data_IF_014718757218
#
_entry.id   IF_014718757218
#
_cell.length_a   1.000
_cell.length_b   1.000
_cell.length_c   1.000
_cell.angle_alpha   90.00
_cell.angle_beta   90.00
_cell.angle_gamma   90.00
#
_symmetry.space_group_name_H-M   'P 1'
#
loop_
_entity.id
_entity.type
_entity.pdbx_description
1 polymer ?
#
# COMPACT_ATOMS: atom_id res chain seq x y z
N UNK A 1 -60.16 3.81 -48.80
CA UNK A 1 -59.53 3.89 -47.69
C UNK A 1 -59.34 3.07 -46.82
N UNK A 2 -57.80 2.28 -46.31
CA UNK A 2 -57.35 2.80 -45.30
C UNK A 2 -55.50 2.20 -45.50
N UNK A 3 -54.40 2.92 -46.41
CA UNK A 3 -53.69 2.83 -46.12
C UNK A 3 -52.92 2.38 -44.56
N UNK A 4 -51.71 1.10 -44.28
CA UNK A 4 -51.62 1.17 -43.54
C UNK A 4 -49.74 0.50 -43.74
N UNK A 5 -48.67 1.47 -43.73
CA UNK A 5 -47.41 1.53 -43.82
C UNK A 5 -46.76 0.60 -42.69
N UNK A 6 -46.28 -1.01 -43.26
CA UNK A 6 -45.35 -1.27 -42.50
C UNK A 6 -43.94 -0.43 -42.24
N UNK A 7 -43.70 0.25 -40.74
CA UNK A 7 -42.45 0.81 -40.32
C UNK A 7 -41.72 -0.32 -40.17
N UNK A 8 -40.70 -1.00 -40.95
CA UNK A 8 -39.56 -2.14 -40.24
C UNK A 8 -38.61 -0.96 -39.02
N UNK A 9 -39.10 -1.65 -37.76
CA UNK A 9 -38.33 -1.20 -36.59
C UNK A 9 -36.91 -1.89 -36.73
N UNK A 10 -35.78 -1.76 -37.70
CA UNK A 10 -34.71 -2.20 -37.16
C UNK A 10 -33.88 -2.36 -35.75
N UNK A 11 -33.77 -3.03 -34.67
CA UNK A 11 -33.79 -3.22 -33.45
C UNK A 11 -31.98 -3.56 -34.09
N UNK A 12 -31.25 -2.58 -33.93
CA UNK A 12 -30.02 -2.70 -33.71
C UNK A 12 -29.66 -2.89 -32.37
N UNK A 13 -29.17 -4.01 -32.01
CA UNK A 13 -28.86 -4.88 -31.16
C UNK A 13 -27.45 -4.30 -30.94
N UNK A 14 -26.55 -3.56 -30.23
CA UNK A 14 -25.43 -3.25 -29.83
C UNK A 14 -24.64 -3.95 -28.86
N UNK A 15 -24.79 -5.18 -29.66
CA UNK A 15 -23.83 -6.29 -28.04
C UNK A 15 -21.96 -5.34 -27.59
N UNK A 16 -22.81 -4.16 -26.96
CA UNK A 16 -21.31 -3.82 -25.80
C UNK A 16 -21.24 -4.79 -25.04
N UNK A 17 -20.12 -5.77 -25.70
CA UNK A 17 -19.30 -6.70 -25.65
C UNK A 17 -18.13 -5.70 -24.58
N UNK A 18 -18.77 -5.91 -23.28
CA UNK A 18 -18.36 -5.12 -21.66
C UNK A 18 -17.25 -6.32 -21.32
N UNK A 19 -15.90 -6.47 -22.45
CA UNK A 19 -14.93 -7.00 -21.98
C UNK A 19 -14.70 -5.98 -20.29
N UNK A 20 -15.20 -6.43 -19.45
CA UNK A 20 -14.54 -6.53 -18.12
C UNK A 20 -13.33 -7.23 -18.36
N UNK A 21 -12.36 -6.63 -18.52
CA UNK A 21 -11.19 -6.54 -18.57
C UNK A 21 -10.74 -6.21 -16.93
N UNK A 22 -10.56 -7.74 -16.14
CA UNK A 22 -9.99 -7.97 -15.17
C UNK A 22 -8.93 -7.19 -15.07
N UNK A 23 -8.70 -6.08 -13.69
CA UNK A 23 -7.57 -4.96 -14.00
C UNK A 23 -6.29 -5.73 -13.29
N UNK A 24 -5.83 -6.35 -13.89
CA UNK A 24 -4.53 -7.47 -13.41
C UNK A 24 -3.32 -6.33 -13.58
N UNK A 25 -2.59 -6.28 -12.87
CA UNK A 25 -1.03 -5.58 -12.76
C UNK A 25 0.08 -7.06 -13.02
N UNK A 26 0.82 -6.95 -14.09
CA UNK A 26 1.79 -7.95 -14.41
C UNK A 26 2.97 -6.53 -14.41
N UNK A 27 4.39 -7.32 -13.80
CA UNK A 27 5.73 -6.94 -14.09
C UNK A 27 6.85 -7.85 -13.60
N UNK A 28 7.78 -7.80 -14.43
CA UNK A 28 9.06 -8.83 -13.92
C UNK A 28 10.03 -7.88 -13.39
N UNK A 29 9.68 -8.41 -11.62
CA UNK A 29 11.11 -7.84 -10.69
C UNK A 29 12.23 -8.64 -11.24
N UNK A 30 13.55 -7.73 -10.41
CA UNK A 30 14.68 -8.02 -10.75
C UNK A 30 15.36 -8.37 -9.48
N UNK A 31 15.06 -7.68 -8.61
CA UNK A 31 15.25 -7.30 -7.23
C UNK A 31 14.04 -7.89 -6.17
N UNK A 32 14.47 -7.97 -4.66
CA UNK A 32 13.69 -8.05 -3.54
C UNK A 32 14.44 -7.30 -2.42
N UNK A 33 13.90 -6.90 -1.91
CA UNK A 33 14.61 -5.69 -0.93
C UNK A 33 13.38 -6.28 0.88
N UNK A 34 14.25 -6.37 1.63
CA UNK A 34 13.02 -6.86 2.78
C UNK A 34 13.73 -5.41 4.15
N UNK A 35 12.73 -4.57 4.74
CA UNK A 35 12.93 -3.52 5.28
C UNK A 35 12.66 -4.26 6.67
N UNK A 36 13.79 -3.91 7.95
CA UNK A 36 13.07 -3.54 8.83
C UNK A 36 12.61 -2.55 9.55
N UNK A 37 11.34 -2.18 10.55
CA UNK A 37 10.87 -0.88 10.68
C UNK A 37 10.77 -0.78 12.08
N UNK A 38 10.59 0.53 12.54
CA UNK A 38 10.08 1.01 13.49
C UNK A 38 9.01 2.17 13.48
N UNK A 39 8.16 0.98 13.52
CA UNK A 39 6.33 1.94 13.15
C UNK A 39 5.85 2.93 14.77
N UNK A 40 5.68 4.05 15.32
CA UNK A 40 5.11 4.61 15.76
C UNK A 40 3.72 5.20 15.76
N UNK A 41 2.76 4.08 15.93
CA UNK A 41 1.75 4.18 15.01
C UNK A 41 0.45 5.17 16.09
N UNK A 42 0.87 5.60 17.54
CA UNK A 42 0.14 6.18 18.57
C UNK A 42 1.09 6.66 19.13
N UNK A 43 0.38 7.58 19.96
CA UNK A 43 1.35 8.11 20.94
C UNK A 43 2.00 7.26 22.15
N UNK A 44 1.43 6.12 22.35
CA UNK A 44 2.49 5.37 23.68
C UNK A 44 2.29 3.43 22.75
N UNK A 45 2.46 3.70 21.16
CA UNK A 45 2.21 2.42 20.32
C UNK A 45 3.06 2.66 19.51
N UNK A 46 4.18 1.90 19.73
CA UNK A 46 5.11 1.79 18.97
C UNK A 46 5.44 0.53 18.49
N UNK A 47 5.58 -0.23 17.64
CA UNK A 47 5.76 -1.63 17.00
C UNK A 47 6.98 -1.53 15.83
N UNK A 48 7.18 -2.92 15.74
CA UNK A 48 8.44 -3.13 14.94
C UNK A 48 7.33 -4.06 13.79
N UNK A 49 7.94 -4.01 12.14
CA UNK A 49 7.63 -4.77 11.31
C UNK A 49 8.50 -4.82 10.06
N UNK A 50 8.39 -5.83 9.52
CA UNK A 50 9.54 -6.55 8.36
C UNK A 50 8.31 -6.02 7.17
N UNK A 51 8.82 -5.03 6.20
CA UNK A 51 8.25 -5.18 4.63
C UNK A 51 9.06 -5.81 4.25
N UNK A 52 8.41 -5.95 3.17
CA UNK A 52 9.05 -6.20 1.66
C UNK A 52 8.84 -5.46 0.47
N UNK A 53 9.34 -5.60 -0.49
CA UNK A 53 9.37 -4.57 -1.82
C UNK A 53 10.41 -5.23 -3.01
N UNK A 54 9.10 -6.05 -3.82
CA UNK A 54 9.72 -6.23 -5.16
C UNK A 54 9.71 -5.10 -6.35
N UNK A 55 10.69 -5.28 -7.24
CA UNK A 55 10.45 -4.32 -8.45
C UNK A 55 11.57 -4.71 -9.68
N UNK A 56 11.70 -3.07 -10.39
CA UNK A 56 12.43 -3.53 -11.42
C UNK A 56 12.87 -1.72 -11.04
N UNK A 57 13.54 -1.27 -11.93
CA UNK A 57 13.55 0.59 -12.05
C UNK A 57 12.32 1.44 -12.32
N UNK A 58 11.66 0.97 -12.51
CA UNK A 58 10.31 1.61 -12.69
C UNK A 58 8.77 0.85 -12.05
N UNK A 59 8.42 -0.48 -12.11
CA UNK A 59 7.27 -0.94 -11.66
C UNK A 59 7.66 -1.53 -10.18
N UNK A 60 7.35 -1.72 -8.81
CA UNK A 60 7.29 -2.21 -7.36
C UNK A 60 5.82 -2.31 -6.68
N UNK A 61 6.01 -3.74 -5.91
CA UNK A 61 4.80 -3.74 -5.14
C UNK A 61 5.89 -3.97 -3.68
N UNK A 62 5.41 -3.33 -2.55
CA UNK A 62 5.71 -3.02 -1.06
C UNK A 62 4.29 -3.09 -0.02
N UNK A 63 4.90 -4.02 0.62
CA UNK A 63 3.65 -4.51 1.75
C UNK A 63 4.75 -4.78 2.46
N UNK A 64 4.12 -5.25 3.71
CA UNK A 64 4.46 -6.02 5.44
C UNK A 64 4.32 -7.47 4.70
N UNK A 65 5.12 -8.24 5.41
CA UNK A 65 5.83 -9.03 5.00
C UNK A 65 4.42 -10.29 5.03
N UNK A 66 3.88 -10.39 5.98
CA UNK A 66 2.71 -11.81 5.84
C UNK A 66 1.77 -10.89 4.93
N UNK A 67 0.89 -10.10 4.70
CA UNK A 67 0.70 -9.42 3.45
C UNK A 67 1.12 -9.73 2.47
N UNK A 68 2.92 -9.35 2.33
CA UNK A 68 3.13 -10.18 0.89
C UNK A 68 3.58 -11.57 0.80
N UNK A 69 3.07 -12.34 1.76
CA UNK A 69 3.16 -14.03 1.44
C UNK A 69 1.72 -14.10 1.13
N UNK A 70 0.45 -13.66 1.64
CA UNK A 70 -0.98 -13.80 1.68
C UNK A 70 -0.96 -13.76 -0.13
N UNK A 71 -0.62 -12.18 -0.11
CA UNK A 71 -0.70 -11.88 -1.69
C UNK A 71 0.16 -12.59 -2.96
N UNK A 72 1.27 -13.85 -2.35
CA UNK A 72 1.99 -14.01 -3.59
C UNK A 72 1.94 -16.02 -3.28
N UNK A 73 0.79 -16.34 -1.86
CA UNK A 73 0.00 -17.18 -2.15
C UNK A 73 1.46 -18.26 -1.19
N UNK A 74 1.81 -17.56 -0.69
CA UNK A 74 3.50 -18.43 0.22
C UNK A 74 3.36 -18.53 1.39
N UNK A 75 1.62 -18.10 1.63
CA UNK A 75 0.90 -18.40 3.30
C UNK A 75 0.12 -19.65 3.15
N UNK A 76 0.58 -20.29 4.25
CA UNK A 76 -0.27 -21.86 4.70
C UNK A 76 -1.05 -21.34 5.89
N UNK A 77 -1.57 -21.50 5.98
CA UNK A 77 -2.50 -21.52 7.27
C UNK A 77 -2.52 -22.67 7.96
N UNK A 78 -1.91 -22.80 9.54
CA UNK A 78 -2.19 -23.95 10.32
C UNK A 78 -2.94 -24.31 10.90
N UNK A 79 -4.23 -24.90 10.91
CA UNK A 79 -5.25 -24.63 11.77
C UNK A 79 -5.74 -23.13 12.47
N UNK A 80 -5.80 -22.82 13.58
CA UNK A 80 -6.32 -21.66 14.33
C UNK A 80 -4.97 -20.67 14.19
N UNK A 81 -4.79 -20.17 13.21
CA UNK A 81 -3.42 -19.33 12.71
C UNK A 81 -4.17 -17.96 12.13
N UNK A 82 -4.03 -17.13 13.19
CA UNK A 82 -4.11 -15.30 13.39
C UNK A 82 -3.12 -14.74 12.38
N UNK A 83 -1.69 -15.39 12.14
CA UNK A 83 -0.70 -14.69 11.34
C UNK A 83 -1.38 -14.30 9.98
N UNK A 84 -1.90 -14.36 9.57
CA UNK A 84 -2.29 -14.25 8.32
C UNK A 84 -3.24 -12.38 8.18
N UNK A 85 -3.16 -11.78 9.93
CA UNK A 85 -3.62 -10.51 10.01
C UNK A 85 -2.93 -10.15 10.77
N UNK A 86 -1.55 -10.07 11.05
CA UNK A 86 -0.60 -10.31 12.03
C UNK A 86 0.06 -8.88 11.55
N UNK A 87 0.08 -8.36 10.75
CA UNK A 87 0.40 -7.01 10.38
C UNK A 87 0.03 -5.86 11.07
N UNK A 88 0.62 -4.70 11.70
CA UNK A 88 0.01 -3.25 12.47
C UNK A 88 -0.20 -2.63 11.03
N UNK A 89 0.71 -2.29 10.18
CA UNK A 89 0.20 -1.74 8.68
C UNK A 89 -0.28 -2.06 7.75
N UNK A 90 -1.31 -2.23 6.80
CA UNK A 90 -1.83 -2.83 6.38
C UNK A 90 -2.22 -2.60 5.36
N UNK A 91 -1.85 -1.29 4.15
CA UNK A 91 -1.82 -0.74 3.08
C UNK A 91 -0.48 -1.32 2.12
N UNK A 92 -1.09 -1.55 1.43
CA UNK A 92 -0.27 -2.26 0.17
C UNK A 92 0.06 -1.46 -1.30
N UNK A 93 1.20 -1.28 -1.46
CA UNK A 93 1.60 -0.53 -2.58
C UNK A 93 2.28 -0.84 -4.06
N UNK A 94 1.12 -0.60 -4.79
CA UNK A 94 1.68 -1.24 -6.39
C UNK A 94 1.98 -0.01 -6.83
N UNK A 95 2.99 0.27 -7.53
CA UNK A 95 3.28 1.24 -8.99
C UNK A 95 3.94 0.61 -10.01
N UNK A 96 2.92 0.86 -10.97
CA UNK A 96 3.00 0.18 -12.64
C UNK A 96 2.33 1.38 -13.42
N UNK A 97 3.81 1.83 -14.17
CA UNK A 97 2.98 2.83 -15.65
C UNK A 97 2.92 4.35 -14.88
N UNK A 98 3.83 4.83 -13.73
CA UNK A 98 4.11 5.84 -12.74
C UNK A 98 3.14 6.25 -12.12
N UNK A 99 1.95 5.23 -12.03
CA UNK A 99 1.01 5.68 -11.20
C UNK A 99 0.90 4.71 -9.98
N UNK A 100 0.67 4.81 -8.53
CA UNK A 100 0.75 4.25 -7.67
C UNK A 100 -0.58 4.19 -6.57
N UNK A 101 -0.86 2.48 -6.36
CA UNK A 101 -2.31 1.90 -6.53
C UNK A 101 -2.05 1.79 -4.97
N UNK A 102 -2.73 2.29 -4.09
CA UNK A 102 -2.99 1.85 -2.81
C UNK A 102 -4.11 1.21 -2.24
N UNK A 103 -3.91 -0.07 -1.55
CA UNK A 103 -5.08 -1.02 -1.24
C UNK A 103 -4.57 -1.34 0.13
N UNK A 104 -6.25 -1.21 0.66
CA UNK A 104 -6.49 -1.92 1.64
C UNK A 104 -7.45 -3.52 1.69
N UNK A 105 -7.00 -4.43 1.90
CA UNK A 105 -7.73 -5.32 2.73
C UNK A 105 -8.09 -5.35 3.89
N UNK A 106 -9.52 -5.53 4.81
CA UNK A 106 -9.85 -5.39 5.65
C UNK A 106 -10.81 -6.29 6.00
N UNK A 107 -11.10 -7.86 6.87
CA UNK A 107 -12.06 -8.15 6.76
C UNK A 107 -12.44 -8.64 5.36
N UNK A 108 -13.78 -8.64 4.92
CA UNK A 108 -14.01 -8.87 3.57
C UNK A 108 -14.23 -7.41 2.67
N UNK A 109 -13.88 -6.66 3.51
CA UNK A 109 -13.51 -5.23 2.24
C UNK A 109 -12.43 -5.30 1.37
N UNK A 110 -12.10 -4.97 0.55
CA UNK A 110 -10.85 -4.72 -0.43
C UNK A 110 -11.44 -3.28 -0.74
N UNK A 111 -10.46 -2.18 -0.66
CA UNK A 111 -10.85 -1.06 -1.19
C UNK A 111 -9.42 -0.41 -1.47
N UNK A 112 -9.18 0.36 -2.69
CA UNK A 112 -7.99 0.84 -3.38
C UNK A 112 -8.21 2.59 -3.79
N UNK A 113 -6.96 3.02 -4.16
CA UNK A 113 -7.48 4.35 -4.80
C UNK A 113 -5.94 4.22 -5.76
N UNK A 114 -6.14 5.18 -6.68
CA UNK A 114 -4.92 5.52 -7.50
C UNK A 114 -4.46 6.73 -7.11
N UNK A 115 -2.94 7.04 -7.24
CA UNK A 115 -2.40 8.42 -6.75
C UNK A 115 -1.48 9.05 -7.77
N UNK A 116 -0.94 9.95 -8.57
CA UNK A 116 -0.12 10.19 -9.06
C UNK A 116 1.56 11.22 -7.96
N UNK A 117 2.23 10.28 -7.65
CA UNK A 117 2.85 10.44 -6.47
C UNK A 117 3.92 11.29 -7.41
N UNK A 118 4.00 12.40 -7.56
CA UNK A 118 5.10 13.60 -7.66
C UNK A 118 5.96 13.83 -6.00
N UNK A 119 7.34 13.41 -6.22
CA UNK A 119 8.68 13.69 -4.93
C UNK A 119 9.29 14.07 -5.24
N UNK A 120 9.67 15.44 -4.90
CA UNK A 120 10.99 16.42 -4.67
C UNK A 120 11.52 16.60 -4.23
N UNK A 121 12.81 15.67 -4.62
CA UNK A 121 14.18 15.39 -3.48
C UNK A 121 14.96 16.56 -3.64
N UNK A 122 15.64 16.51 -2.57
CA UNK A 122 16.91 17.59 -2.78
C UNK A 122 17.54 16.70 -2.10
N UNK A 123 18.93 16.42 -2.90
CA UNK A 123 20.03 15.42 -2.45
C UNK A 123 21.31 16.28 -1.91
N UNK A 124 21.94 15.75 -0.99
CA UNK A 124 22.62 16.27 -0.45
C UNK A 124 24.20 15.56 -0.62
N UNK A 125 25.25 16.27 -0.28
CA UNK A 125 26.64 15.84 -0.73
C UNK A 125 26.65 14.87 0.66
N UNK A 126 26.11 14.82 2.15
CA UNK A 126 25.85 13.90 3.42
C UNK A 126 25.96 12.32 2.70
N UNK A 127 27.11 11.28 3.56
CA UNK A 127 27.08 10.14 2.90
C UNK A 127 27.01 8.98 4.17
N UNK A 128 26.29 8.12 4.19
CA UNK A 128 26.48 7.08 5.49
C UNK A 128 26.38 5.81 5.03
N UNK A 129 27.10 5.20 5.93
CA UNK A 129 26.70 3.41 5.66
C UNK A 129 25.53 3.06 5.97
N UNK A 130 25.42 2.57 5.24
CA UNK A 130 23.52 1.81 5.38
C UNK A 130 24.23 0.02 4.99
N UNK A 131 23.58 -0.89 5.98
CA UNK A 131 23.87 -2.30 5.77
C UNK A 131 24.86 -2.51 5.27
N UNK A 132 26.37 -1.74 5.12
CA UNK A 132 27.22 -1.77 4.82
C UNK A 132 27.62 -1.07 3.36
N UNK A 133 26.82 -0.66 2.51
CA UNK A 133 26.68 0.22 1.32
C UNK A 133 26.35 1.69 1.64
N UNK A 134 27.42 1.99 1.10
CA UNK A 134 27.50 3.64 1.03
C UNK A 134 26.26 4.87 0.22
N UNK A 135 25.86 5.39 1.27
CA UNK A 135 24.26 5.88 0.70
C UNK A 135 24.68 7.15 0.73
N UNK A 136 24.25 7.82 -0.11
CA UNK A 136 23.75 9.46 -0.14
C UNK A 136 22.44 10.14 0.62
N UNK A 137 22.49 11.24 1.22
CA UNK A 137 20.76 11.54 1.94
C UNK A 137 20.67 12.64 0.79
N UNK A 138 19.43 12.14 0.94
CA UNK A 138 18.61 13.42 0.45
C UNK A 138 17.33 13.49 1.34
N UNK A 139 16.51 14.80 1.12
CA UNK A 139 15.35 15.03 1.74
C UNK A 139 13.99 15.32 0.87
N UNK A 140 12.86 15.38 1.45
CA UNK A 140 11.67 15.73 1.38
C UNK A 140 10.48 16.15 1.79
N UNK A 141 9.45 17.49 1.50
CA UNK A 141 8.39 17.62 2.22
C UNK A 141 7.33 16.93 1.44
N UNK A 142 6.77 15.95 2.32
CA UNK A 142 5.60 15.01 1.57
C UNK A 142 4.44 14.37 2.32
N UNK A 143 3.35 14.35 2.05
CA UNK A 143 2.45 13.74 3.01
C UNK A 143 2.59 14.14 4.81
N UNK A 144 2.70 15.74 4.64
CA UNK A 144 2.45 16.03 6.01
C UNK A 144 3.88 16.20 6.36
N UNK A 145 5.46 15.18 6.36
CA UNK A 145 5.92 15.16 7.14
C UNK A 145 7.33 15.27 6.34
N UNK A 146 8.27 15.85 7.06
CA UNK A 146 9.53 15.61 6.77
C UNK A 146 10.54 14.66 6.31
N UNK A 147 10.82 13.64 5.63
CA UNK A 147 11.18 12.86 5.26
C UNK A 147 12.82 12.94 4.95
N UNK A 148 14.38 11.99 5.34
CA UNK A 148 15.18 12.05 5.35
C UNK A 148 15.30 10.42 4.37
N UNK A 149 15.57 10.16 3.28
CA UNK A 149 16.33 9.10 2.52
C UNK A 149 17.57 9.13 2.71
N UNK A 150 18.32 7.47 2.85
CA UNK A 150 19.38 7.42 2.39
C UNK A 150 19.43 6.36 1.31
N UNK A 151 20.16 6.45 0.08
CA UNK A 151 19.62 6.03 -1.61
C UNK A 151 21.53 5.68 -1.33
N UNK A 152 21.63 4.46 -2.36
CA UNK A 152 22.66 4.02 -3.34
C UNK A 152 22.41 3.62 -4.64
N UNK A 153 23.50 4.21 -5.62
CA UNK A 153 23.41 4.15 -6.65
C UNK A 153 24.27 2.52 -7.55
N UNK A 154 24.58 1.90 -6.27
CA UNK A 154 25.27 0.37 -6.72
C UNK A 154 24.11 -0.11 -6.91
N UNK A 155 22.70 0.18 -6.66
CA UNK A 155 21.17 -0.72 -6.77
C UNK A 155 20.46 0.48 -7.83
N UNK A 156 20.74 0.67 -8.98
CA UNK A 156 19.84 1.28 -9.92
C UNK A 156 18.45 0.78 -9.89
N UNK A 157 17.96 0.38 -8.99
CA UNK A 157 16.21 0.68 -9.02
C UNK A 157 15.97 1.72 -8.24
N UNK A 158 15.08 2.61 -8.43
CA UNK A 158 15.00 4.09 -8.37
C UNK A 158 13.51 3.79 -6.99
N UNK A 159 13.80 2.99 -6.34
CA UNK A 159 12.66 2.48 -5.78
C UNK A 159 12.74 2.54 -4.32
N UNK A 160 11.71 2.48 -3.17
CA UNK A 160 11.77 2.77 -1.86
C UNK A 160 10.46 2.19 -0.99
N UNK A 161 10.53 2.56 0.19
CA UNK A 161 9.35 1.86 1.11
C UNK A 161 8.43 2.56 0.72
N UNK A 162 7.04 2.15 1.10
CA UNK A 162 5.65 3.03 0.61
C UNK A 162 5.39 3.20 -0.57
N UNK A 163 4.98 4.62 -0.63
CA UNK A 163 5.24 5.55 -2.07
C UNK A 163 6.62 6.03 -2.43
N UNK A 164 7.57 5.98 -2.13
CA UNK A 164 8.16 7.04 -2.30
C UNK A 164 9.38 5.80 -3.23
N UNK A 165 9.98 6.75 -4.28
CA UNK A 165 10.95 6.71 -5.47
C UNK A 165 10.99 7.78 -6.37
N UNK A 166 11.89 7.68 -6.72
CA UNK A 166 12.57 8.78 -7.79
C UNK A 166 13.80 9.74 -7.46
N UNK A 167 14.37 8.75 -6.13
CA UNK A 167 15.94 9.10 -6.30
C UNK A 167 16.72 7.76 -7.18
N UNK A 168 18.28 8.43 -7.62
CA UNK A 168 19.10 7.61 -8.14
C UNK A 168 19.69 6.75 -8.11
N UNK A 169 18.94 5.38 -7.71
CA UNK A 169 19.38 4.76 -6.51
C UNK A 169 18.49 3.63 -5.84
N UNK A 170 18.94 2.66 -5.00
CA UNK A 170 17.56 2.24 -4.04
C UNK A 170 17.40 2.88 -2.74
N UNK A 171 16.70 3.21 -2.53
CA UNK A 171 16.26 3.61 -1.33
C UNK A 171 16.81 2.94 0.33
N UNK A 172 17.88 2.70 0.94
CA UNK A 172 18.15 2.25 1.78
C UNK A 172 17.87 2.00 2.98
N UNK A 173 17.55 3.45 3.28
CA UNK A 173 16.94 3.44 4.92
C UNK A 173 16.23 5.10 4.30
N UNK A 174 14.95 5.25 5.01
CA UNK A 174 13.80 6.28 5.21
C UNK A 174 13.34 6.34 6.10
N UNK A 175 12.97 7.97 7.10
CA UNK A 175 12.47 7.95 7.91
C UNK A 175 11.98 9.58 8.23
N UNK A 176 11.23 9.65 8.74
CA UNK A 176 10.53 11.06 9.41
C UNK A 176 11.28 11.69 10.25
N UNK A 177 11.56 12.87 10.10
CA UNK A 177 12.22 13.76 10.91
C UNK A 177 11.76 13.41 12.78
N UNK A 178 10.55 13.06 12.63
CA UNK A 178 10.29 12.86 14.36
C UNK A 178 10.60 11.18 14.34
N UNK A 179 11.18 10.42 13.80
CA UNK A 179 11.39 9.27 13.62
C UNK A 179 10.18 8.39 14.13
N UNK A 180 9.16 8.86 13.49
CA UNK A 180 7.81 7.81 13.90
C UNK A 180 7.34 6.74 12.88
N UNK A 181 7.88 6.57 11.51
CA UNK A 181 8.02 5.65 10.63
C UNK A 181 9.77 6.03 10.09
N UNK A 182 10.30 4.61 10.33
CA UNK A 182 11.78 4.27 9.93
C UNK A 182 12.00 3.33 9.30
N UNK A 183 12.04 3.10 8.50
CA UNK A 183 12.52 1.69 7.16
C UNK A 183 14.23 1.77 7.38
N UNK A 184 14.88 0.20 7.16
CA UNK A 184 15.98 0.35 6.58
C UNK A 184 16.11 -0.96 6.75
N UNK A 185 16.84 -1.26 5.47
CA UNK A 185 16.61 -2.22 4.60
C UNK A 185 18.00 -3.19 5.46
N UNK A 186 17.43 -4.45 5.27
CA UNK A 186 17.86 -5.80 6.11
C UNK A 186 18.59 -6.90 5.04
N UNK A 187 17.90 -7.00 3.89
CA UNK A 187 18.17 -7.90 3.05
C UNK A 187 17.48 -7.57 1.69
N UNK A 188 18.70 -7.71 0.82
CA UNK A 188 18.60 -6.97 -0.74
C UNK A 188 18.98 -8.46 -1.30
N UNK A 189 18.17 -8.80 -2.11
CA UNK A 189 18.47 -10.38 -2.98
C UNK A 189 17.59 -10.26 -4.78
N UNK A 190 18.45 -11.15 -5.50
CA UNK A 190 18.26 -11.13 -6.75
C UNK A 190 17.03 -11.76 -7.00
N UNK A 191 16.03 -11.15 -8.09
CA UNK A 191 14.62 -11.65 -8.01
C UNK A 191 14.52 -12.03 -9.35
N UNK A 192 13.82 -12.59 -9.74
CA UNK A 192 13.64 -12.87 -11.55
C UNK A 192 12.74 -14.17 -11.62
N UNK A 193 11.09 -13.09 -10.87
CA UNK A 193 9.71 -13.66 -11.08
C UNK A 193 8.90 -12.54 -11.32
N UNK A 194 7.64 -12.84 -12.36
CA UNK A 194 7.22 -12.20 -12.81
C UNK A 194 5.89 -11.78 -11.60
N UNK A 195 5.59 -10.71 -11.12
CA UNK A 195 4.83 -10.24 -9.75
C UNK A 195 3.21 -10.27 -10.53
N UNK A 196 2.17 -10.53 -10.60
CA UNK A 196 1.06 -10.24 -10.88
C UNK A 196 0.03 -9.69 -9.78
N UNK A 197 -0.59 -8.85 -9.75
CA UNK A 197 -2.11 -8.57 -8.85
C UNK A 197 -3.20 -8.35 -9.20
N UNK A 198 -4.27 -8.97 -8.91
CA UNK A 198 -5.81 -8.45 -9.42
C UNK A 198 -6.05 -7.76 -8.35
N UNK A 199 -6.57 -6.51 -9.18
CA UNK A 199 -6.77 -5.50 -8.37
C UNK A 199 -8.60 -5.43 -9.10
N UNK A 200 -9.17 -6.47 -9.47
CA UNK A 200 -10.90 -6.50 -9.84
C UNK A 200 -11.30 -6.71 -8.71
N UNK A 201 -11.00 -7.21 -7.66
CA UNK A 201 -11.73 -6.91 -6.13
C UNK A 201 -11.68 -6.33 -5.41
N UNK A 202 -10.96 -5.21 -5.68
CA UNK A 202 -10.86 -4.15 -4.95
C UNK A 202 -11.52 -2.79 -5.82
N UNK A 203 -12.57 -2.40 -4.55
CA UNK A 203 -13.14 -1.00 -5.61
C UNK A 203 -12.67 -0.12 -4.86
N UNK A 204 -12.41 0.96 -6.07
CA UNK A 204 -11.90 2.05 -6.20
C UNK A 204 -12.56 3.10 -5.46
N UNK A 205 -11.62 3.99 -4.99
CA UNK A 205 -12.22 5.29 -4.20
C UNK A 205 -11.25 6.10 -5.05
N UNK A 206 -11.59 7.43 -4.96
CA UNK A 206 -10.80 8.72 -4.38
C UNK A 206 -10.15 8.83 -3.92
N UNK A 207 -9.11 9.49 -3.29
CA UNK A 207 -8.26 9.85 -2.02
C UNK A 207 -9.37 10.01 -0.85
N UNK A 208 -9.93 10.89 -0.75
CA UNK A 208 -10.93 11.59 0.09
C UNK A 208 -11.70 10.48 0.73
N UNK A 209 -12.50 9.80 -0.03
CA UNK A 209 -13.22 8.18 0.29
C UNK A 209 -12.82 7.49 0.77
N UNK A 210 -11.35 7.10 -0.02
CA UNK A 210 -10.47 6.23 1.00
C UNK A 210 -9.86 6.28 1.97
N UNK A 211 -9.94 7.61 2.38
CA UNK A 211 -9.39 7.91 3.40
C UNK A 211 -10.43 7.80 4.63
N UNK A 212 -11.86 8.19 4.24
CA UNK A 212 -13.13 8.38 5.18
C UNK A 212 -13.74 6.61 5.26
N UNK A 213 -13.30 5.97 3.88
CA UNK A 213 -13.87 4.22 3.73
C UNK A 213 -12.81 3.26 4.87
N UNK A 214 -11.60 3.88 4.99
CA UNK A 214 -10.60 3.21 5.79
C UNK A 214 -10.54 3.41 6.94
N UNK A 215 -11.03 5.05 7.80
CA UNK A 215 -11.66 4.89 8.95
C UNK A 215 -12.55 4.17 9.38
N UNK A 216 -13.54 4.26 8.75
CA UNK A 216 -14.65 3.51 9.20
C UNK A 216 -14.44 1.97 9.20
N UNK A 217 -13.71 1.47 8.04
CA UNK A 217 -13.65 -0.10 8.20
C UNK A 217 -12.71 -0.08 9.60
N UNK A 218 -11.55 0.57 9.82
CA UNK A 218 -10.55 -0.10 10.97
C UNK A 218 -11.24 0.60 12.40
N UNK A 219 -12.42 1.56 12.46
CA UNK A 219 -12.27 2.15 14.07
C UNK A 219 -14.03 2.30 14.21
N UNK A 220 -15.18 2.06 13.17
CA UNK A 220 -16.31 2.11 13.03
C UNK A 220 -17.88 1.18 13.51
N UNK A 221 -17.02 0.15 13.13
CA UNK A 221 -17.76 -1.23 13.38
C UNK A 221 -18.61 -1.88 11.86
N UNK A 222 -18.26 -0.87 10.69
CA UNK A 222 -18.52 -1.14 9.71
C UNK A 222 -17.61 -1.94 9.39
N UNK A 223 -18.34 -3.68 8.65
CA UNK A 223 -17.79 -5.05 8.88
C UNK A 223 -18.19 -6.20 10.14
N UNK A 224 -18.58 -5.99 10.90
CA UNK A 224 -19.04 -6.73 11.79
C UNK A 224 -20.63 -6.34 12.26
N UNK A 225 -21.01 -7.51 12.61
CA UNK A 225 -22.41 -8.34 13.01
C UNK A 225 -23.39 -6.84 14.09
N UNK A 226 -24.54 -6.67 13.47
CA UNK A 226 -25.33 -5.63 14.79
C UNK A 226 -25.17 -6.14 16.23
N UNK A 227 -24.15 -4.86 16.97
CA UNK A 227 -24.39 -5.60 18.42
C UNK A 227 -24.96 -4.77 19.25
N UNK A 228 -25.58 -5.53 20.34
CA UNK A 228 -26.59 -4.59 21.66
C UNK A 228 -25.99 -4.57 22.79
N UNK A 229 -26.64 -3.93 23.39
CA UNK A 229 -26.20 -4.16 24.76
C UNK A 229 -25.14 -3.90 25.09
N UNK A 230 -24.50 -4.77 26.44
CA UNK A 230 -23.21 -4.87 26.72
C UNK A 230 -22.12 -4.97 25.40
N UNK A 231 -22.33 -5.94 24.87
CA UNK A 231 -21.82 -6.15 23.57
C UNK A 231 -21.59 -4.77 23.00
N UNK A 232 -22.27 -4.08 22.47
CA UNK A 232 -21.86 -3.27 21.68
C UNK A 232 -20.76 -1.91 22.82
N UNK A 233 -21.20 -2.15 24.19
CA UNK A 233 -20.53 -0.97 24.72
C UNK A 233 -19.23 -1.49 24.62
N UNK A 234 -18.50 -2.52 24.84
CA UNK A 234 -17.51 -3.45 24.94
C UNK A 234 -16.86 -2.77 23.57
N UNK A 235 -17.30 -3.10 22.46
CA UNK A 235 -17.10 -3.32 20.81
C UNK A 235 -16.60 -1.69 20.61
N UNK A 236 -17.41 -0.55 21.83
CA UNK A 236 -17.02 0.80 21.23
C UNK A 236 -15.86 1.28 21.92
N UNK A 237 -15.49 0.74 23.36
CA UNK A 237 -14.48 1.00 24.11
C UNK A 237 -13.23 0.34 23.71
N UNK A 238 -13.40 -0.88 22.52
CA UNK A 238 -12.34 -1.44 21.93
C UNK A 238 -12.19 -0.58 21.06
N UNK A 239 -12.93 -0.21 19.70
CA UNK A 239 -12.93 1.01 19.09
C UNK A 239 -11.79 2.30 18.92
N UNK A 240 -12.48 2.72 20.45
CA UNK A 240 -11.51 4.05 20.61
C UNK A 240 -10.11 3.99 21.76
N UNK A 241 -10.01 2.35 21.78
CA UNK A 241 -8.74 2.26 22.73
C UNK A 241 -7.76 2.46 21.17
N UNK A 242 -8.36 1.31 20.06
CA UNK A 242 -7.74 1.53 18.89
C UNK A 242 -7.60 2.62 18.25
N UNK A 243 -8.40 3.68 17.90
CA UNK A 243 -8.01 4.51 17.64
C UNK A 243 -7.33 5.52 18.44
N UNK A 244 -6.83 5.41 19.97
CA UNK A 244 -5.92 5.95 20.58
C UNK A 244 -4.34 5.15 19.54
N UNK A 245 -4.51 4.33 19.58
CA UNK A 245 -3.35 3.25 19.36
C UNK A 245 -2.70 3.35 17.70
N UNK A 246 -3.49 3.70 16.56
CA UNK A 246 -3.38 4.20 15.32
C UNK A 246 -3.87 5.44 15.22
N UNK A 247 -3.39 6.51 16.38
CA UNK A 247 -3.67 8.35 16.25
C UNK A 247 -2.60 9.00 14.98
N UNK A 248 -1.56 8.30 14.51
CA UNK A 248 -0.46 8.85 14.29
C UNK A 248 -0.29 8.26 12.52
N UNK A 249 -0.68 8.86 11.65
CA UNK A 249 -0.89 8.12 10.21
C UNK A 249 0.48 8.30 9.89
N UNK A 250 0.80 7.74 8.33
CA UNK A 250 2.01 7.76 7.92
C UNK A 250 1.94 8.98 6.63
N UNK A 251 0.59 9.11 6.58
CA UNK A 251 0.15 10.47 5.84
C UNK A 251 -0.45 11.26 6.71
N UNK A 252 -0.22 12.56 7.01
CA UNK A 252 -0.74 13.89 8.02
C UNK A 252 -1.77 14.09 7.12
N UNK A 253 -3.24 14.04 7.53
CA UNK A 253 -4.51 14.76 6.99
C UNK A 253 -3.71 16.30 7.08
N UNK A 254 -3.88 16.95 6.45
CA UNK A 254 -3.74 18.51 5.88
C UNK A 254 -4.70 19.18 6.87
#
# INVERSE_FOLDING_TARGET
MTKYISKNLYLFFIFFFIYSFGQKIEFKANLKVTYESELQLGVNFKKNQTFVLIGNSQDFYFAAYQNFLNDTGQYESKGFDVSAVSDYFQERSVKVNNNVNILLSYLDSKIRYDEDVDIKWIIYSETKMVAGVKCQMAATNKFGRRWIAYFSNEYKQNIGPYKFYGLPGLIMELYDTKNQYHFTVSKIEKYSKVFSFNLSPYKKFNKNDYLKAKKNLEFSGAGYPVMTGSMKKDFDERMERKKKMFNNPIELVP
#
